data_IF_238069797590
#
_entry.id   IF_238069797590
#
_cell.length_a   1.000
_cell.length_b   1.000
_cell.length_c   1.000
_cell.angle_alpha   90.00
_cell.angle_beta   90.00
_cell.angle_gamma   90.00
#
_symmetry.space_group_name_H-M   'P 1'
#
loop_
_entity.id
_entity.type
_entity.pdbx_description
1 polymer ?
#
# COMPACT_ATOMS: atom_id res chain seq x y z
N UNK A 1 -12.14 -24.35 11.03
CA UNK A 1 -11.12 -23.51 10.33
C UNK A 1 -10.47 -22.17 11.36
N UNK A 2 -9.37 -22.65 12.01
CA UNK A 2 -8.34 -21.71 12.50
C UNK A 2 -8.19 -20.19 11.72
N UNK A 3 -8.66 -19.16 12.23
CA UNK A 3 -8.54 -18.14 11.71
C UNK A 3 -7.10 -17.08 12.30
N UNK A 4 -6.22 -17.48 11.76
CA UNK A 4 -5.14 -16.04 12.69
C UNK A 4 -5.40 -14.83 11.64
N UNK A 5 -4.77 -13.64 12.47
CA UNK A 5 -4.74 -12.45 11.76
C UNK A 5 -3.31 -12.08 12.18
N UNK A 6 -2.47 -11.78 11.24
CA UNK A 6 -1.08 -12.12 11.06
C UNK A 6 -0.92 -10.51 10.44
N UNK A 7 0.03 -10.15 11.34
CA UNK A 7 1.26 -8.70 10.51
C UNK A 7 2.35 -9.35 9.75
N UNK A 8 2.27 -8.71 8.86
CA UNK A 8 3.49 -9.48 7.89
C UNK A 8 5.01 -8.70 8.62
N UNK A 9 4.67 -7.62 8.96
CA UNK A 9 6.01 -6.98 9.70
C UNK A 9 6.47 -7.24 10.65
N UNK A 10 5.82 -8.03 11.44
CA UNK A 10 6.37 -9.49 12.53
C UNK A 10 6.79 -10.27 12.56
N UNK A 11 6.68 -10.86 11.05
CA UNK A 11 6.92 -12.50 10.93
C UNK A 11 8.51 -12.19 10.02
N UNK A 12 9.21 -12.17 10.60
CA UNK A 12 10.93 -12.52 10.10
C UNK A 12 11.34 -13.23 9.89
N UNK A 13 12.40 -14.27 8.86
CA UNK A 13 13.12 -15.00 8.78
C UNK A 13 14.78 -14.76 8.97
N UNK A 14 15.73 -15.52 9.01
CA UNK A 14 17.02 -15.22 8.22
C UNK A 14 17.37 -14.05 7.32
N UNK A 15 16.25 -14.20 6.31
CA UNK A 15 16.47 -13.48 4.66
C UNK A 15 15.62 -12.45 5.06
N UNK A 16 15.11 -11.83 5.87
CA UNK A 16 14.28 -10.92 6.33
C UNK A 16 15.43 -9.33 5.80
N UNK A 17 14.70 -8.44 5.66
CA UNK A 17 15.40 -6.99 5.97
C UNK A 17 15.26 -6.39 7.03
N UNK A 18 15.10 -6.95 8.13
CA UNK A 18 14.52 -6.48 9.42
C UNK A 18 13.40 -5.99 9.84
N UNK A 19 12.45 -6.58 8.79
CA UNK A 19 11.01 -6.65 8.95
C UNK A 19 10.43 -7.23 7.86
N UNK A 20 9.92 -8.20 8.21
CA UNK A 20 9.16 -9.27 7.28
C UNK A 20 8.55 -8.75 5.99
N UNK A 21 8.49 -9.34 5.29
CA UNK A 21 8.17 -9.19 3.63
C UNK A 21 7.45 -9.77 3.32
N UNK A 22 7.38 -9.57 1.72
CA UNK A 22 6.55 -10.92 0.84
C UNK A 22 6.99 -12.29 0.62
N UNK A 23 8.28 -12.87 0.71
CA UNK A 23 8.71 -14.12 0.53
C UNK A 23 8.21 -15.08 2.13
N UNK A 24 8.36 -14.18 3.21
CA UNK A 24 7.98 -14.35 4.80
C UNK A 24 6.50 -14.92 4.60
N UNK A 25 5.36 -14.18 3.81
CA UNK A 25 4.58 -14.12 4.12
C UNK A 25 4.08 -15.29 2.49
N UNK A 26 4.67 -15.85 1.93
CA UNK A 26 4.59 -16.68 1.44
C UNK A 26 5.08 -18.06 1.73
N UNK A 27 6.20 -17.82 2.24
CA UNK A 27 7.15 -18.99 3.23
C UNK A 27 5.74 -19.55 4.26
N UNK A 28 5.17 -18.57 5.07
CA UNK A 28 3.88 -18.81 6.11
C UNK A 28 3.08 -19.27 6.03
N UNK A 29 2.41 -18.50 4.31
CA UNK A 29 0.99 -19.28 3.34
C UNK A 29 1.29 -20.85 3.69
N UNK A 30 2.40 -21.52 2.72
CA UNK A 30 2.42 -22.26 2.80
C UNK A 30 2.62 -23.55 3.67
N UNK A 31 3.35 -23.43 4.33
CA UNK A 31 4.03 -23.81 6.14
C UNK A 31 2.99 -23.76 6.79
N UNK A 32 1.48 -22.72 6.60
CA UNK A 32 0.57 -22.94 7.75
C UNK A 32 -0.61 -23.98 6.94
N UNK A 33 -0.83 -24.41 5.97
CA UNK A 33 -1.31 -25.38 4.91
C UNK A 33 -0.76 -26.54 5.55
N UNK A 34 0.50 -26.76 5.13
CA UNK A 34 0.94 -28.16 5.47
C UNK A 34 1.12 -28.39 6.87
N UNK A 35 1.14 -28.02 8.13
CA UNK A 35 0.95 -28.16 9.33
C UNK A 35 -0.50 -27.92 9.96
N UNK A 36 -1.20 -27.11 9.61
CA UNK A 36 -2.66 -26.86 10.46
C UNK A 36 -3.90 -27.37 9.64
N UNK A 37 -3.67 -27.47 7.96
CA UNK A 37 -4.24 -27.55 7.27
C UNK A 37 -5.44 -26.16 6.70
N UNK A 38 -5.06 -24.84 6.80
CA UNK A 38 -5.49 -23.47 6.91
C UNK A 38 -5.72 -23.55 5.55
N UNK A 39 -6.83 -22.86 5.36
CA UNK A 39 -7.42 -22.73 4.40
C UNK A 39 -7.92 -21.34 3.91
N UNK A 40 -6.91 -20.63 4.46
CA UNK A 40 -6.73 -18.82 4.03
C UNK A 40 -5.22 -17.61 5.44
N UNK A 41 -5.24 -17.11 5.58
CA UNK A 41 -4.80 -16.17 6.59
C UNK A 41 -5.24 -14.79 6.13
N UNK A 42 -5.81 -13.82 7.46
CA UNK A 42 -6.01 -12.76 7.69
C UNK A 42 -5.01 -12.27 7.78
N UNK A 43 -4.37 -11.00 6.67
CA UNK A 43 -3.24 -10.00 6.93
C UNK A 43 -3.77 -8.80 7.09
N UNK A 44 -2.77 -7.86 8.09
CA UNK A 44 -2.97 -6.25 8.02
C UNK A 44 -3.12 -5.81 6.61
N UNK A 45 -3.53 -4.60 6.67
CA UNK A 45 -3.44 -3.69 5.54
C UNK A 45 -1.88 -3.31 4.40
N UNK A 46 -1.56 -4.05 3.22
CA UNK A 46 -0.36 -4.50 3.04
C UNK A 46 -0.83 -2.83 1.41
N UNK A 47 -1.16 -1.51 1.68
CA UNK A 47 -1.27 -0.46 1.22
C UNK A 47 -0.35 0.17 1.45
N UNK A 48 -0.19 1.01 0.38
CA UNK A 48 0.82 1.86 0.05
C UNK A 48 1.17 2.51 1.46
N UNK A 49 2.66 2.79 1.76
CA UNK A 49 3.53 3.77 2.32
C UNK A 49 3.83 4.96 2.03
N UNK A 50 4.46 5.62 2.75
CA UNK A 50 5.35 6.69 2.21
C UNK A 50 7.09 5.89 1.70
N UNK A 51 7.50 6.70 0.35
CA UNK A 51 8.34 6.06 -0.17
C UNK A 51 9.63 6.34 0.77
N UNK A 52 9.57 7.28 1.34
CA UNK A 52 11.32 7.11 2.81
C UNK A 52 10.76 7.57 4.01
N UNK A 53 11.10 7.87 4.24
CA UNK A 53 11.18 8.35 6.07
C UNK A 53 11.22 9.68 6.07
N UNK A 54 10.01 10.10 7.24
CA UNK A 54 9.34 9.58 8.03
C UNK A 54 8.28 8.39 7.15
N UNK A 55 7.99 7.42 7.90
CA UNK A 55 6.65 6.47 7.53
C UNK A 55 6.11 6.23 8.53
N UNK A 56 4.62 6.61 7.88
CA UNK A 56 3.38 6.20 9.30
C UNK A 56 3.87 4.59 9.44
N UNK A 57 3.60 4.92 10.95
CA UNK A 57 3.99 3.29 11.66
C UNK A 57 2.63 2.65 11.30
N UNK A 58 1.21 3.23 11.69
CA UNK A 58 0.19 2.83 11.16
C UNK A 58 -0.29 1.79 9.92
N UNK A 59 -0.68 0.78 9.29
CA UNK A 59 -1.01 0.06 8.32
C UNK A 59 -2.58 1.07 7.76
N UNK A 60 -3.16 1.09 8.72
CA UNK A 60 -4.55 1.42 8.81
C UNK A 60 -4.66 2.97 8.68
N UNK A 61 -3.68 3.81 8.02
CA UNK A 61 -3.17 5.44 7.45
C UNK A 61 -2.73 5.27 6.30
N UNK A 62 -2.87 4.79 5.14
CA UNK A 62 -2.19 4.45 3.94
C UNK A 62 -1.95 5.74 3.66
N UNK A 63 -0.72 6.28 2.45
CA UNK A 63 -0.88 7.25 1.80
C UNK A 63 -2.01 6.51 0.27
N UNK A 64 -1.89 5.58 -0.11
CA UNK A 64 -2.95 5.34 -1.31
C UNK A 64 -3.48 3.71 -0.82
N UNK A 65 -4.84 3.38 -0.85
CA UNK A 65 -5.59 2.24 -1.12
C UNK A 65 -5.41 1.43 -2.29
N UNK A 66 -5.13 2.33 -3.58
CA UNK A 66 -4.92 1.44 -4.86
C UNK A 66 -3.52 0.78 -5.34
N UNK A 67 -2.66 1.16 -4.55
CA UNK A 67 -0.67 0.74 -4.17
C UNK A 67 -1.08 -0.12 -3.27
N UNK A 68 0.45 -1.17 -3.61
CA UNK A 68 0.54 -1.56 -2.33
C UNK A 68 2.15 -1.16 -1.71
N UNK A 69 2.38 -1.89 -0.17
CA UNK A 69 3.63 -1.42 -0.08
C UNK A 69 4.59 -2.09 -0.37
N UNK A 70 5.48 -1.28 -1.44
CA UNK A 70 6.38 -1.69 -1.87
C UNK A 70 7.81 -1.92 -0.50
N UNK A 71 8.03 -1.04 0.85
CA UNK A 71 8.67 -1.97 1.95
C UNK A 71 9.05 -3.25 2.39
N UNK A 72 7.98 -4.38 1.83
CA UNK A 72 8.15 -5.46 1.54
C UNK A 72 8.60 -6.64 0.92
N UNK A 73 8.86 -5.86 0.20
CA UNK A 73 10.14 -6.35 -1.51
C UNK A 73 10.95 -7.34 -0.74
N UNK A 74 11.24 -8.47 -0.94
CA UNK A 74 12.19 -9.56 -0.93
C UNK A 74 13.47 -9.22 -2.28
N UNK A 75 14.51 -8.48 -1.70
CA UNK A 75 15.33 -7.83 -3.26
C UNK A 75 15.71 -9.77 -3.59
N UNK A 76 16.25 -10.11 -2.68
CA UNK A 76 17.06 -11.41 -3.21
C UNK A 76 16.10 -12.90 -4.05
N UNK A 77 14.55 -12.36 -3.97
CA UNK A 77 13.92 -13.16 -4.61
C UNK A 77 13.25 -12.54 -6.14
N UNK A 78 14.12 -11.60 -6.68
CA UNK A 78 13.70 -11.04 -7.94
C UNK A 78 14.90 -11.60 -8.67
N UNK A 79 14.63 -11.95 -10.23
CA UNK A 79 15.05 -12.10 -11.00
C UNK A 79 16.34 -11.83 -11.79
N UNK A 80 15.84 -10.19 -11.07
CA UNK A 80 17.41 -9.12 -11.27
C UNK A 80 18.15 -9.02 -10.74
N UNK A 81 17.78 -9.23 -9.68
CA UNK A 81 19.42 -10.15 -8.12
C UNK A 81 19.74 -11.08 -8.56
N UNK A 82 19.36 -12.28 -9.18
CA UNK A 82 20.00 -13.36 -9.82
C UNK A 82 20.86 -12.95 -11.07
N UNK A 83 20.56 -12.17 -12.04
CA UNK A 83 21.14 -11.27 -13.06
C UNK A 83 22.47 -10.56 -12.41
N UNK A 84 22.45 -9.87 -11.35
CA UNK A 84 23.98 -9.14 -10.78
C UNK A 84 25.19 -9.64 -11.00
N UNK A 85 25.98 -8.47 -11.51
CA UNK A 85 27.32 -8.97 -11.79
C UNK A 85 27.63 -9.32 -9.99
N UNK A 86 28.71 -10.10 -10.51
CA UNK A 86 29.29 -10.09 -8.90
C UNK A 86 29.98 -9.33 -7.85
N UNK A 87 30.32 -8.27 -8.70
CA UNK A 87 30.68 -6.75 -7.74
C UNK A 87 29.21 -6.26 -7.19
N UNK A 88 28.03 -6.26 -7.75
CA UNK A 88 26.69 -5.46 -7.35
C UNK A 88 25.83 -6.13 -7.05
N UNK A 89 26.18 -7.71 -6.04
CA UNK A 89 25.61 -8.71 -5.91
C UNK A 89 26.41 -8.75 -4.29
N UNK A 90 27.99 -8.35 -4.34
CA UNK A 90 28.41 -8.46 -3.25
C UNK A 90 27.76 -7.12 -2.72
N UNK A 91 27.50 -5.97 -2.97
CA UNK A 91 27.30 -4.52 -2.61
C UNK A 91 25.93 -4.61 -1.46
N UNK A 92 25.12 -5.50 -2.65
CA UNK A 92 23.89 -6.20 -2.15
C UNK A 92 24.04 -6.58 -1.01
N UNK A 93 24.10 -7.80 -0.73
CA UNK A 93 24.71 -8.38 0.41
C UNK A 93 25.06 -8.19 1.48
N UNK A 94 26.16 -7.22 0.70
CA UNK A 94 27.19 -6.29 2.29
C UNK A 94 25.86 -5.18 2.88
N UNK A 95 24.67 -4.54 2.09
CA UNK A 95 23.67 -4.06 2.51
C UNK A 95 23.00 -4.67 3.71
N UNK A 96 22.17 -6.29 2.96
CA UNK A 96 22.02 -7.25 3.81
C UNK A 96 21.97 -7.12 5.00
N UNK A 97 23.46 -7.50 5.15
CA UNK A 97 24.45 -7.68 6.55
C UNK A 97 24.15 -6.76 7.42
N UNK A 98 24.07 -5.50 7.08
CA UNK A 98 24.33 -4.26 7.85
C UNK A 98 23.17 -4.46 8.93
N UNK A 99 21.55 -5.15 8.10
CA UNK A 99 20.51 -5.39 8.93
C UNK A 99 19.38 -6.61 8.83
N UNK A 100 20.61 -7.53 8.58
CA UNK A 100 20.26 -8.80 9.28
C UNK A 100 20.03 -8.84 10.98
N UNK A 101 21.26 -7.93 11.90
CA UNK A 101 20.46 -8.17 12.88
C UNK A 101 19.36 -7.61 13.61
N UNK A 102 18.51 -7.11 12.75
CA UNK A 102 17.53 -6.66 13.23
C UNK A 102 16.19 -7.36 13.49
N UNK A 103 16.60 -8.52 12.31
CA UNK A 103 15.59 -9.62 12.47
C UNK A 103 15.42 -10.14 14.04
N UNK A 104 16.25 -10.42 14.67
CA UNK A 104 16.73 -10.77 15.84
C UNK A 104 15.67 -10.28 17.08
N UNK A 105 15.52 -8.93 16.72
CA UNK A 105 15.26 -7.96 17.80
C UNK A 105 13.71 -7.93 17.78
N UNK A 106 13.33 -8.35 19.26
CA UNK A 106 11.72 -8.57 19.36
C UNK A 106 10.89 -7.44 19.99
N UNK A 107 12.01 -6.25 20.49
CA UNK A 107 10.92 -5.32 20.73
C UNK A 107 11.12 -3.85 20.08
N UNK A 108 12.00 -4.22 18.99
CA UNK A 108 12.21 -2.61 18.55
C UNK A 108 11.93 -3.21 17.07
N UNK A 109 10.97 -2.52 16.11
CA UNK A 109 10.85 -2.16 14.55
C UNK A 109 11.54 -0.90 13.80
N UNK A 110 13.20 -0.69 13.70
CA UNK A 110 13.71 0.00 13.25
C UNK A 110 13.91 0.43 11.84
N UNK A 111 12.38 0.81 11.42
CA UNK A 111 11.96 0.28 9.71
C UNK A 111 12.49 1.67 9.44
N UNK A 112 13.27 2.58 10.20
CA UNK A 112 13.99 3.89 9.01
C UNK A 112 15.39 3.68 8.55
N UNK A 113 15.73 2.79 9.11
CA UNK A 113 17.11 2.25 8.61
C UNK A 113 17.14 0.98 7.84
N UNK A 114 16.13 -0.03 8.26
CA UNK A 114 15.97 -1.28 7.32
C UNK A 114 15.59 -0.25 6.29
N UNK A 115 14.21 0.40 5.66
CA UNK A 115 14.01 0.70 4.49
C UNK A 115 15.39 1.63 3.81
N UNK A 116 16.17 2.81 4.66
CA UNK A 116 16.88 3.54 3.64
C UNK A 116 17.97 2.76 3.43
N UNK A 117 18.45 1.47 4.16
CA UNK A 117 19.39 0.42 3.16
C UNK A 117 18.90 -0.61 2.36
N UNK A 118 17.35 -0.85 2.58
CA UNK A 118 16.77 -1.87 1.93
C UNK A 118 16.79 -0.87 0.18
N UNK A 119 16.34 0.35 0.36
CA UNK A 119 16.60 1.26 -1.01
C UNK A 119 17.57 1.62 -1.39
N UNK A 120 18.36 1.09 -0.92
CA UNK A 120 20.19 0.96 -1.45
C UNK A 120 20.41 0.10 -2.62
N UNK A 121 19.62 -1.38 -1.63
CA UNK A 121 20.07 -2.63 -2.56
C UNK A 121 19.16 -2.53 -3.72
N UNK A 122 17.71 -1.90 -3.70
CA UNK A 122 17.04 -2.14 -4.49
C UNK A 122 17.08 -1.07 -5.71
N UNK A 123 17.92 0.25 -5.22
CA UNK A 123 18.44 1.05 -6.29
C UNK A 123 19.75 0.34 -7.30
N UNK A 124 20.24 -0.22 -6.44
CA UNK A 124 21.36 -1.14 -7.65
C UNK A 124 20.96 -1.90 -8.33
N UNK A 125 19.90 -3.00 -8.26
CA UNK A 125 18.99 -4.11 -8.80
C UNK A 125 18.41 -3.12 -10.04
N UNK A 126 17.92 -1.88 -9.26
CA UNK A 126 17.32 -1.58 -10.87
C UNK A 126 18.00 -1.22 -11.97
N UNK A 127 19.14 -0.52 -11.65
CA UNK A 127 20.28 0.23 -12.10
C UNK A 127 21.28 -0.99 -12.99
N UNK A 128 20.88 -2.34 -12.57
CA UNK A 128 21.56 -3.14 -13.22
C UNK A 128 20.74 -3.29 -14.64
N UNK A 129 19.76 -3.06 -14.59
CA UNK A 129 18.71 -3.03 -15.79
C UNK A 129 17.64 -4.66 -16.15
N UNK A 130 16.82 -4.36 -17.08
CA UNK A 130 16.15 -5.68 -17.24
C UNK A 130 16.46 -5.99 -18.21
N UNK A 131 15.91 -7.66 -18.02
CA UNK A 131 16.18 -8.27 -19.70
C UNK A 131 15.10 -7.96 -20.38
N UNK A 132 14.95 -8.08 -21.79
CA UNK A 132 14.58 -7.86 -23.19
C UNK A 132 13.03 -8.27 -22.43
N UNK A 133 12.67 -9.57 -22.46
CA UNK A 133 11.30 -9.55 -21.33
C UNK A 133 10.87 -9.20 -20.39
N UNK A 134 11.95 -9.26 -19.38
CA UNK A 134 11.05 -8.38 -17.79
C UNK A 134 10.80 -6.60 -18.04
N UNK A 135 11.30 -6.11 -19.69
CA UNK A 135 11.09 -5.07 -19.82
C UNK A 135 9.77 -4.80 -20.11
N UNK A 136 9.61 -6.17 -21.25
CA UNK A 136 8.33 -6.22 -22.27
C UNK A 136 6.75 -6.43 -20.73
N UNK A 137 7.12 -7.24 -20.02
CA UNK A 137 6.26 -7.26 -18.49
C UNK A 137 6.11 -6.25 -18.39
N UNK A 138 6.95 -5.29 -17.64
CA UNK A 138 7.19 -4.09 -17.47
C UNK A 138 6.26 -3.08 -18.08
N UNK A 139 6.37 -2.91 -18.95
CA UNK A 139 6.26 -2.21 -19.71
C UNK A 139 4.36 -2.54 -20.29
N UNK A 140 3.97 -4.02 -20.18
CA UNK A 140 3.00 -4.54 -20.55
C UNK A 140 1.83 -3.97 -18.96
N UNK A 141 2.61 -4.01 -17.59
CA UNK A 141 1.81 -3.50 -16.19
C UNK A 141 1.82 -1.66 -16.20
N UNK A 142 2.67 -1.43 -17.01
CA UNK A 142 2.44 0.23 -17.33
C UNK A 142 1.18 0.20 -18.13
N UNK A 143 1.00 -0.33 -19.21
CA UNK A 143 -0.17 0.34 -19.76
C UNK A 143 -1.40 -0.48 -19.42
N UNK A 144 -1.32 -1.01 -18.33
CA UNK A 144 -2.67 -1.84 -17.71
C UNK A 144 -3.11 -0.85 -16.72
N UNK A 145 -2.25 -0.58 -15.78
CA UNK A 145 -2.42 0.21 -14.53
C UNK A 145 -2.47 1.72 -15.15
N UNK A 146 -1.97 2.09 -15.99
CA UNK A 146 -2.05 3.64 -16.91
C UNK A 146 -2.00 4.87 -16.06
N UNK A 147 -2.71 6.00 -16.52
CA UNK A 147 -2.22 6.94 -16.00
C UNK A 147 -2.32 7.10 -13.83
N UNK A 148 -2.86 6.00 -13.70
CA UNK A 148 -2.36 6.37 -11.99
C UNK A 148 -1.31 5.85 -11.51
N UNK A 149 -0.73 4.90 -11.69
CA UNK A 149 0.90 4.49 -11.57
C UNK A 149 1.63 6.11 -11.94
N UNK A 150 1.63 6.46 -12.89
CA UNK A 150 2.49 7.83 -13.09
C UNK A 150 2.08 8.77 -11.81
N UNK A 151 0.45 9.29 -11.77
CA UNK A 151 0.49 9.85 -10.46
C UNK A 151 0.98 9.44 -9.25
N UNK A 152 0.74 8.20 -9.19
CA UNK A 152 1.55 7.59 -7.65
C UNK A 152 3.00 7.76 -7.51
N UNK A 153 3.84 7.48 -8.38
CA UNK A 153 5.36 7.83 -8.44
C UNK A 153 5.57 9.07 -8.32
N UNK A 154 4.61 9.73 -9.20
CA UNK A 154 4.68 10.85 -9.27
C UNK A 154 4.51 11.97 -7.75
N UNK A 155 3.69 11.71 -6.89
CA UNK A 155 3.59 11.93 -5.51
C UNK A 155 4.80 11.03 -5.02
N UNK A 156 5.57 10.46 -4.98
CA UNK A 156 6.57 9.55 -4.20
C UNK A 156 7.72 10.35 -5.01
N UNK A 157 8.03 10.39 -5.93
CA UNK A 157 8.95 11.63 -6.22
C UNK A 157 8.70 12.95 -5.28
N UNK A 158 7.66 13.53 -5.66
CA UNK A 158 7.70 14.93 -4.42
C UNK A 158 7.63 14.05 -3.23
N UNK A 159 7.77 13.76 -2.29
CA UNK A 159 7.70 12.93 -1.24
C UNK A 159 8.93 13.01 -0.87
N UNK A 160 10.40 12.15 -2.01
CA UNK A 160 11.52 11.91 -1.50
C UNK A 160 12.27 13.00 -1.62
N UNK A 161 11.86 14.35 -2.90
CA UNK A 161 12.94 15.14 -2.67
C UNK A 161 12.47 16.53 -1.86
N UNK A 162 11.04 16.45 -1.41
CA UNK A 162 9.84 17.56 -1.23
C UNK A 162 10.41 17.10 0.50
N UNK A 163 10.55 15.98 1.12
CA UNK A 163 9.83 15.58 2.36
C UNK A 163 8.40 15.86 2.77
N UNK A 164 8.41 15.51 3.94
CA UNK A 164 6.92 15.17 4.12
C UNK A 164 6.09 16.35 4.65
N UNK A 165 4.57 16.60 3.86
CA UNK A 165 4.39 17.46 3.68
C UNK A 165 3.48 17.96 5.37
N UNK A 166 3.36 18.90 6.16
CA UNK A 166 3.20 18.65 7.55
C UNK A 166 2.22 19.60 7.40
N UNK A 167 1.56 20.45 6.73
CA UNK A 167 0.58 21.71 6.84
C UNK A 167 1.31 22.96 7.18
N UNK A 168 2.30 23.08 7.71
CA UNK A 168 3.11 24.26 8.02
C UNK A 168 4.16 24.99 6.46
N UNK A 169 5.29 24.82 7.03
CA UNK A 169 6.43 25.30 6.25
C UNK A 169 6.25 25.02 4.54
N UNK A 170 6.23 23.18 5.17
CA UNK A 170 6.55 22.50 4.13
C UNK A 170 5.29 21.81 3.23
N UNK A 171 4.17 22.68 2.94
CA UNK A 171 3.05 22.34 2.65
C UNK A 171 2.57 22.17 0.93
N UNK A 172 3.72 21.40 0.58
CA UNK A 172 3.79 21.42 -1.01
C UNK A 172 2.31 20.47 -1.59
N UNK A 173 1.29 19.76 -0.59
CA UNK A 173 0.47 19.06 -0.98
C UNK A 173 -0.48 19.70 -1.47
N UNK A 174 -0.98 20.88 -0.81
CA UNK A 174 -1.64 21.82 -0.80
C UNK A 174 -1.36 23.49 -1.95
N UNK A 175 -0.11 23.25 -2.22
CA UNK A 175 0.57 24.25 -2.58
C UNK A 175 0.77 23.73 -4.49
N UNK A 176 0.75 22.72 -4.58
CA UNK A 176 1.35 21.99 -5.78
C UNK A 176 0.30 20.83 -6.41
N UNK A 177 -0.65 20.90 -7.33
CA UNK A 177 -1.33 19.87 -7.76
C UNK A 177 -0.56 18.92 -8.60
N UNK A 178 -0.22 18.01 -9.33
CA UNK A 178 0.12 16.98 -10.45
C UNK A 178 0.85 17.86 -11.78
N UNK A 179 -0.20 18.73 -12.18
CA UNK A 179 -0.21 19.67 -13.21
C UNK A 179 0.83 20.85 -12.52
N UNK A 180 0.96 21.08 -11.98
CA UNK A 180 1.75 22.43 -11.46
C UNK A 180 3.54 22.11 -12.29
N UNK A 181 3.94 23.52 -12.54
CA UNK A 181 5.05 23.83 -13.56
C UNK A 181 6.34 23.30 -12.47
N UNK A 182 6.68 23.17 -10.91
CA UNK A 182 7.27 22.74 -10.43
C UNK A 182 7.53 21.15 -9.92
N UNK A 183 6.59 20.47 -10.34
CA UNK A 183 5.87 19.23 -10.76
C UNK A 183 6.42 18.84 -11.84
N UNK A 184 6.12 19.03 -12.86
CA UNK A 184 6.86 19.13 -14.45
C UNK A 184 8.27 19.30 -14.00
N UNK A 185 9.33 20.23 -13.57
CA UNK A 185 10.19 20.39 -13.32
C UNK A 185 11.04 19.21 -12.80
N UNK A 186 10.22 18.91 -11.27
CA UNK A 186 11.12 17.93 -10.70
C UNK A 186 10.84 16.53 -11.40
N UNK A 187 9.72 16.10 -12.51
CA UNK A 187 9.74 14.96 -13.22
C UNK A 187 10.83 14.99 -14.28
N UNK A 188 11.08 16.25 -14.53
CA UNK A 188 11.90 16.06 -15.63
C UNK A 188 13.42 16.20 -15.34
N UNK A 189 13.95 16.53 -13.91
CA UNK A 189 15.24 17.32 -13.19
C UNK A 189 15.40 15.09 -12.95
N UNK A 190 14.60 14.25 -12.59
CA UNK A 190 14.98 12.85 -11.96
C UNK A 190 13.81 12.09 -12.54
N UNK A 191 13.96 11.90 -14.01
CA UNK A 191 13.45 10.44 -14.78
C UNK A 191 13.58 9.25 -13.71
N UNK A 192 14.97 8.76 -13.83
CA UNK A 192 15.21 7.44 -13.42
C UNK A 192 14.74 7.09 -11.58
N UNK A 193 14.52 8.32 -11.08
CA UNK A 193 13.59 8.05 -10.24
C UNK A 193 12.20 7.70 -9.86
N UNK A 194 11.55 8.68 -10.59
CA UNK A 194 10.05 8.23 -10.99
C UNK A 194 10.18 7.06 -11.62
N UNK A 195 10.94 6.51 -12.73
CA UNK A 195 10.89 5.30 -13.19
C UNK A 195 10.71 3.79 -12.20
N UNK A 196 11.89 4.28 -11.31
CA UNK A 196 12.22 3.51 -10.22
C UNK A 196 10.54 3.42 -9.19
N UNK A 197 10.20 4.44 -8.61
CA UNK A 197 9.23 4.11 -7.98
C UNK A 197 7.92 3.46 -8.65
N UNK A 198 7.49 3.42 -10.05
CA UNK A 198 6.74 2.16 -11.07
C UNK A 198 7.53 1.46 -10.60
N UNK A 199 8.72 0.73 -11.49
CA UNK A 199 9.31 0.00 -10.61
C UNK A 199 9.14 -1.09 -9.49
N UNK A 200 9.55 -0.54 -8.47
CA UNK A 200 9.02 -0.64 -7.16
C UNK A 200 7.93 -1.57 -7.32
N UNK A 201 6.43 -0.87 -7.43
CA UNK A 201 5.30 -0.93 -7.47
C UNK A 201 5.19 -2.39 -8.29
N UNK A 202 5.09 -2.37 -9.25
CA UNK A 202 5.23 -3.73 -10.19
C UNK A 202 6.27 -4.48 -9.48
N UNK A 203 7.30 -4.78 -8.87
CA UNK A 203 7.84 -6.07 -8.46
C UNK A 203 6.80 -5.90 -6.65
N UNK A 204 6.67 -5.07 -6.26
CA UNK A 204 5.91 -5.53 -5.10
C UNK A 204 4.64 -6.50 -5.31
N UNK A 205 3.72 -5.95 -6.47
CA UNK A 205 2.92 -6.93 -7.16
C UNK A 205 2.92 -8.18 -7.60
N UNK A 206 4.49 -8.19 -8.30
CA UNK A 206 4.91 -9.52 -8.58
C UNK A 206 4.94 -10.65 -7.32
N UNK A 207 5.54 -10.01 -6.72
CA UNK A 207 5.77 -10.92 -4.89
C UNK A 207 4.49 -10.58 -4.46
N UNK A 208 3.62 -10.37 -4.10
CA UNK A 208 2.32 -10.67 -3.48
C UNK A 208 1.43 -11.60 -4.17
N UNK A 209 1.40 -11.48 -5.77
CA UNK A 209 0.90 -12.30 -6.82
C UNK A 209 1.67 -13.73 -6.43
N UNK A 210 2.89 -13.94 -6.06
CA UNK A 210 3.64 -14.99 -6.16
C UNK A 210 3.35 -15.73 -4.65
N UNK A 211 3.28 -15.07 -3.61
CA UNK A 211 2.59 -15.61 -2.41
C UNK A 211 1.24 -16.06 -2.12
N UNK A 212 0.11 -15.16 -2.80
CA UNK A 212 -1.09 -16.15 -3.53
C UNK A 212 -1.01 -17.05 -4.00
N UNK A 213 -0.09 -17.21 -5.19
CA UNK A 213 -0.01 -18.39 -5.72
C UNK A 213 0.39 -19.38 -5.23
N UNK A 214 1.42 -19.15 -4.36
CA UNK A 214 2.00 -20.42 -3.56
C UNK A 214 1.36 -20.70 -2.73
N UNK A 215 0.20 -20.09 -2.23
CA UNK A 215 -0.85 -20.52 -1.03
C UNK A 215 -1.99 -21.53 -2.26
N UNK A 216 -2.46 -21.22 -3.06
CA UNK A 216 -2.96 -21.47 -3.79
C UNK A 216 -2.42 -23.34 -4.72
N UNK A 217 -1.28 -23.18 -4.86
CA UNK A 217 -0.12 -24.43 -5.37
C UNK A 217 -0.12 -25.21 -3.75
N UNK A 218 0.24 -24.60 -2.89
CA UNK A 218 -0.40 -25.88 -1.29
C UNK A 218 -1.36 -25.86 -1.32
N UNK A 219 -2.63 -26.12 -1.71
CA UNK A 219 -3.75 -26.32 -1.47
C UNK A 219 -4.69 -25.62 -0.80
N UNK A 220 -4.66 -23.88 -0.31
CA UNK A 220 -5.47 -23.76 0.51
C UNK A 220 -6.49 -22.90 -0.38
N UNK A 221 -7.85 -23.02 -0.29
CA UNK A 221 -9.04 -22.80 -0.91
C UNK A 221 -9.05 -21.35 -0.99
N UNK A 222 -8.57 -20.37 -0.19
CA UNK A 222 -8.83 -19.10 -0.52
C UNK A 222 -6.92 -18.37 -0.50
N UNK A 223 -6.39 -18.69 0.62
CA UNK A 223 -4.88 -18.13 0.48
C UNK A 223 -4.66 -16.63 1.48
N UNK A 224 -4.60 -15.41 0.40
CA UNK A 224 -4.36 -14.37 1.47
C UNK A 224 -5.85 -14.15 1.56
N UNK A 225 -6.42 -13.50 2.64
CA UNK A 225 -7.20 -12.33 3.44
C UNK A 225 -6.70 -11.26 3.09
N UNK A 226 -6.87 -10.20 2.22
CA UNK A 226 -6.24 -8.61 2.62
C UNK A 226 -7.66 -7.55 3.37
N UNK A 227 -6.80 -7.18 4.01
CA UNK A 227 -7.36 -6.43 4.62
C UNK A 227 -7.79 -4.83 4.00
N UNK A 228 -8.56 -4.45 4.29
CA UNK A 228 -8.56 -2.93 3.73
C UNK A 228 -9.06 -1.47 4.76
N UNK A 229 -8.11 -0.67 4.66
CA UNK A 229 -8.45 0.10 5.00
C UNK A 229 -9.60 1.43 5.46
N UNK A 230 -9.98 1.59 6.04
CA UNK A 230 -11.46 2.52 6.61
C UNK A 230 -11.21 4.16 5.28
N UNK A 231 -9.88 4.28 5.42
CA UNK A 231 -9.19 5.60 4.30
C UNK A 231 -7.83 6.00 3.93
N UNK A 232 -7.74 6.61 3.79
CA UNK A 232 -6.32 7.28 3.67
C UNK A 232 -6.09 8.56 4.21
N UNK A 233 -4.18 8.96 4.21
CA UNK A 233 -3.68 9.91 4.96
C UNK A 233 -4.22 10.81 4.18
N UNK A 234 -4.29 12.12 5.08
CA UNK A 234 -5.31 13.86 4.38
C UNK A 234 -4.27 13.89 2.94
N UNK A 235 -2.69 13.70 3.17
CA UNK A 235 -1.57 14.10 2.41
C UNK A 235 -1.61 13.05 1.57
N UNK A 236 -1.73 12.24 1.42
CA UNK A 236 -1.43 10.87 1.12
C UNK A 236 -1.71 11.24 -0.83
N UNK A 237 -1.41 10.10 -1.69
CA UNK A 237 -1.34 10.33 -2.99
C UNK A 237 -2.76 9.87 -3.64
N UNK A 238 -3.57 9.53 -2.97
CA UNK A 238 -5.34 9.10 -3.14
C UNK A 238 -5.70 10.35 -3.05
N UNK A 239 -5.40 11.45 -2.84
CA UNK A 239 -5.90 12.99 -2.03
C UNK A 239 -5.33 13.64 -3.01
N UNK A 240 -4.29 13.45 -3.24
CA UNK A 240 -3.55 14.84 -3.79
C UNK A 240 -3.16 14.33 -5.23
N UNK A 241 -3.96 13.43 -5.91
CA UNK A 241 -3.92 12.82 -7.35
C UNK A 241 -5.15 13.67 -7.79
N UNK A 242 -6.41 13.20 -7.16
CA UNK A 242 -7.72 13.42 -7.43
C UNK A 242 -8.83 14.27 -5.87
N UNK A 243 -8.64 15.69 -5.28
CA UNK A 243 -9.04 16.04 -4.48
C UNK A 243 -10.16 15.88 -4.21
N UNK A 244 -10.78 16.10 -5.58
CA UNK A 244 -12.36 16.54 -5.83
C UNK A 244 -13.54 15.35 -5.09
N UNK A 245 -12.41 13.76 -5.32
CA UNK A 245 -13.15 12.72 -4.50
C UNK A 245 -13.48 12.53 -3.60
N UNK A 246 -12.61 13.73 -2.44
CA UNK A 246 -12.98 13.91 -1.12
C UNK A 246 -13.83 14.82 -0.59
N UNK A 247 -14.24 14.71 0.17
CA UNK A 247 -15.21 15.94 0.92
C UNK A 247 -13.87 16.86 2.10
N UNK A 248 -13.92 17.92 1.39
CA UNK A 248 -13.40 19.17 2.01
C UNK A 248 -14.06 19.68 3.50
N UNK A 249 -12.85 19.73 4.16
CA UNK A 249 -13.54 20.72 5.80
C UNK A 249 -14.05 19.25 6.45
N UNK A 250 -13.75 18.07 6.51
CA UNK A 250 -14.15 17.17 7.32
C UNK A 250 -13.15 15.75 6.85
N UNK A 251 -13.19 14.81 8.39
CA UNK A 251 -12.63 13.66 8.78
C UNK A 251 -13.90 12.96 8.82
N UNK A 252 -13.17 11.25 8.84
CA UNK A 252 -14.28 10.56 9.26
C UNK A 252 -13.71 9.82 10.68
N UNK A 253 -14.49 9.11 11.28
CA UNK A 253 -14.61 9.28 12.72
C UNK A 253 -15.65 8.22 13.08
N UNK A 254 -15.45 8.05 14.33
CA UNK A 254 -17.10 7.49 15.20
C UNK A 254 -17.34 8.26 16.20
N UNK A 255 -18.94 8.48 16.29
CA UNK A 255 -19.21 9.05 17.48
C UNK A 255 -18.92 8.27 18.94
N UNK A 256 -19.54 9.03 20.16
CA UNK A 256 -18.93 8.71 21.52
C UNK A 256 -20.12 7.21 21.83
N UNK A 257 -19.45 6.01 22.24
CA UNK A 257 -19.82 5.20 22.41
C UNK A 257 -19.60 4.68 23.76
N UNK A 258 -19.86 3.23 24.52
CA UNK A 258 -19.71 2.83 25.90
C UNK A 258 -18.14 3.08 26.53
N UNK A 259 -17.20 2.91 25.27
CA UNK A 259 -15.84 2.75 25.48
C UNK A 259 -14.96 3.55 24.94
N UNK A 260 -15.27 4.68 24.33
CA UNK A 260 -14.50 6.16 24.00
C UNK A 260 -15.69 6.94 23.82
N UNK A 261 -16.45 7.55 24.80
CA UNK A 261 -17.20 8.55 25.11
C UNK A 261 -16.92 9.78 25.18
N UNK A 262 -15.77 10.21 24.19
CA UNK A 262 -15.29 11.40 23.08
C UNK A 262 -15.21 11.13 21.95
N UNK A 263 -15.94 9.97 21.75
CA UNK A 263 -15.53 9.72 19.77
C UNK A 263 -14.58 9.60 19.46
N UNK A 264 -14.18 9.54 18.71
CA UNK A 264 -12.79 9.04 18.16
C UNK A 264 -12.70 9.94 16.73
N UNK A 265 -11.99 11.01 15.96
CA UNK A 265 -11.20 10.90 15.08
C UNK A 265 -10.34 10.42 14.41
N UNK A 266 -10.54 9.98 13.23
CA UNK A 266 -9.12 9.13 12.87
C UNK A 266 -8.62 9.62 11.57
N UNK A 267 -8.97 11.38 11.28
CA UNK A 267 -7.95 11.77 10.58
C UNK A 267 -8.22 12.13 9.20
N UNK A 268 -9.17 11.17 8.43
CA UNK A 268 -8.98 10.49 7.13
C UNK A 268 -9.85 10.96 6.35
N UNK A 269 -9.89 11.64 5.09
CA UNK A 269 -11.04 12.71 4.62
C UNK A 269 -11.77 11.63 4.04
N UNK A 270 -12.73 11.75 4.14
CA UNK A 270 -14.10 10.89 3.41
C UNK A 270 -13.90 11.32 2.22
N UNK A 271 -14.49 9.72 1.43
CA UNK A 271 -15.11 9.70 -0.54
C UNK A 271 -15.95 10.78 0.12
N UNK A 272 -16.53 11.60 -1.15
CA UNK A 272 -17.57 12.57 -1.90
C UNK A 272 -18.45 11.90 -1.93
N UNK A 273 -19.67 11.30 -1.35
CA UNK A 273 -21.00 10.65 -2.31
C UNK A 273 -21.36 11.35 -3.60
N UNK A 274 -21.42 12.38 -3.84
CA UNK A 274 -21.74 13.17 -5.19
C UNK A 274 -20.85 12.79 -5.85
N UNK A 275 -19.78 13.03 -5.87
CA UNK A 275 -18.26 13.15 -6.67
C UNK A 275 -18.02 11.19 -6.93
N UNK A 276 -18.46 10.25 -6.20
CA UNK A 276 -18.86 8.83 -6.55
C UNK A 276 -19.96 8.94 -7.73
N UNK A 277 -20.95 9.38 -7.47
CA UNK A 277 -22.06 9.31 -8.45
C UNK A 277 -21.63 9.83 -9.78
N UNK A 278 -21.10 11.45 -9.87
CA UNK A 278 -20.80 11.73 -11.07
C UNK A 278 -19.62 10.81 -11.51
N UNK A 279 -18.53 10.27 -11.17
CA UNK A 279 -17.59 9.44 -12.16
C UNK A 279 -18.09 7.93 -11.84
N UNK A 280 -19.47 7.68 -11.75
CA UNK A 280 -19.44 6.08 -12.01
C UNK A 280 -18.91 4.90 -10.69
N UNK A 281 -18.45 5.61 -9.40
CA UNK A 281 -17.25 5.35 -8.84
C UNK A 281 -16.44 4.52 -8.98
N UNK A 282 -15.80 4.90 -9.65
CA UNK A 282 -14.37 4.78 -10.30
C UNK A 282 -13.53 4.09 -9.46
N UNK A 283 -12.88 5.12 -8.68
CA UNK A 283 -12.26 5.11 -7.21
C UNK A 283 -12.39 4.37 -6.83
N UNK A 284 -13.74 3.66 -6.34
CA UNK A 284 -13.69 2.74 -5.36
C UNK A 284 -13.91 1.70 -6.36
N UNK A 285 -14.47 1.61 -7.26
CA UNK A 285 -13.81 0.40 -8.58
C UNK A 285 -12.72 -0.13 -8.80
N UNK A 286 -11.82 0.90 -8.78
CA UNK A 286 -10.88 0.22 -9.20
C UNK A 286 -9.81 -0.15 -7.77
N UNK A 287 -10.11 0.40 -6.33
CA UNK A 287 -9.44 0.12 -5.19
C UNK A 287 -10.24 -1.27 -5.29
N UNK A 288 -11.03 -1.50 -5.42
CA UNK A 288 -11.76 -3.00 -4.94
C UNK A 288 -11.17 -4.03 -6.18
N UNK A 289 -11.26 -3.62 -7.32
CA UNK A 289 -10.51 -4.57 -8.47
C UNK A 289 -8.60 -4.57 -8.02
N UNK A 290 -8.02 -3.91 -7.23
CA UNK A 290 -6.88 -3.51 -7.19
C UNK A 290 -6.69 -4.68 -6.16
N UNK A 291 -7.22 -4.76 -4.97
CA UNK A 291 -7.29 -5.78 -4.15
C UNK A 291 -7.84 -7.40 -4.04
N UNK A 292 -8.65 -7.19 -5.14
CA UNK A 292 -9.35 -8.91 -5.47
C UNK A 292 -8.33 -9.31 -6.36
N UNK A 293 -6.92 -8.56 -7.17
CA UNK A 293 -6.49 -8.66 -8.01
C UNK A 293 -5.12 -9.50 -7.23
N UNK A 294 -5.19 -9.35 -6.52
CA UNK A 294 -3.66 -9.11 -5.02
C UNK A 294 -4.03 -10.67 -4.03
N UNK A 295 -5.52 -10.73 -3.84
CA UNK A 295 -5.89 -11.51 -3.08
C UNK A 295 -7.04 -12.21 -3.25
N UNK A 296 -7.09 -13.86 -2.49
CA UNK A 296 -8.55 -14.82 -2.41
C UNK A 296 -9.52 -14.02 -1.85
N UNK A 297 -9.30 -13.40 -1.17
CA UNK A 297 -10.73 -12.40 -0.02
C UNK A 297 -10.19 -11.21 0.23
N UNK A 298 -11.17 -10.23 0.68
CA UNK A 298 -11.00 -9.01 0.97
C UNK A 298 -11.94 -8.84 2.89
N UNK A 299 -11.52 -8.70 3.78
CA UNK A 299 -12.08 -8.14 4.34
C UNK A 299 -12.27 -6.56 4.91
N UNK A 300 -13.29 -6.39 5.09
CA UNK A 300 -13.70 -4.65 4.52
C UNK A 300 -13.71 -4.72 6.31
N UNK A 301 -12.98 -3.58 6.75
CA UNK A 301 -12.35 -2.70 7.91
C UNK A 301 -13.78 -1.78 8.43
N UNK A 302 -14.52 -1.61 8.91
CA UNK A 302 -15.42 -1.11 9.74
C UNK A 302 -16.46 -1.08 8.45
N UNK A 303 -17.20 -2.12 8.23
CA UNK A 303 -18.53 -2.15 7.20
C UNK A 303 -19.47 -1.46 7.17
N UNK A 304 -19.61 -0.69 8.16
CA UNK A 304 -20.57 0.67 7.91
C UNK A 304 -19.93 1.44 7.07
N UNK A 305 -18.83 1.93 6.73
CA UNK A 305 -18.89 2.60 5.68
C UNK A 305 -19.15 2.91 3.95
N UNK A 306 -20.01 1.47 4.08
CA UNK A 306 -20.56 0.71 2.55
C UNK A 306 -21.83 1.67 2.77
N UNK A 307 -22.21 2.03 4.13
CA UNK A 307 -23.63 2.52 4.30
C UNK A 307 -23.75 4.00 4.81
N UNK A 308 -22.85 4.03 5.47
CA UNK A 308 -22.70 5.49 6.23
C UNK A 308 -21.10 5.49 7.07
N UNK A 309 -20.71 7.19 6.91
CA UNK A 309 -19.54 7.40 7.78
C UNK A 309 -20.00 8.21 9.07
N UNK A 310 -19.29 8.59 9.74
CA UNK A 310 -19.02 9.39 10.86
C UNK A 310 -18.33 10.84 10.40
N UNK A 311 -18.84 11.84 9.61
CA UNK A 311 -17.99 12.50 9.66
C UNK A 311 -18.13 13.91 10.44
N UNK A 312 -16.63 14.17 10.71
CA UNK A 312 -16.57 15.46 11.67
C UNK A 312 -15.98 16.33 11.18
N UNK A 313 -16.67 17.48 11.37
CA UNK A 313 -15.96 19.02 10.48
C UNK A 313 -14.95 19.47 11.39
N UNK A 314 -13.73 19.68 10.23
CA UNK A 314 -12.71 20.21 10.30
C UNK A 314 -12.46 21.28 11.44
N UNK A 315 -11.75 21.26 12.76
CA UNK A 315 -11.36 22.12 13.81
C UNK A 315 -12.20 21.59 14.66
N UNK A 316 -13.79 20.85 14.90
CA UNK A 316 -14.46 20.12 15.34
C UNK A 316 -14.21 18.72 16.47
N UNK A 317 -14.63 18.53 17.53
CA UNK A 317 -14.11 17.32 18.07
C UNK A 317 -15.32 16.26 17.73
N UNK A 318 -14.90 15.27 17.74
CA UNK A 318 -15.43 13.82 17.41
C UNK A 318 -16.53 13.78 17.55
N UNK A 319 -17.36 14.45 18.56
CA UNK A 319 -18.54 13.89 19.03
C UNK A 319 -19.80 15.67 18.52
N UNK A 320 -19.14 16.51 17.57
CA UNK A 320 -20.03 17.38 16.95
C UNK A 320 -20.23 16.79 15.87
N UNK A 321 -19.98 15.26 15.28
CA UNK A 321 -20.33 14.92 13.97
C UNK A 321 -21.27 14.98 13.43
N UNK A 322 -21.23 14.03 12.34
CA UNK A 322 -22.64 13.78 11.98
C UNK A 322 -22.51 12.39 10.76
N UNK A 323 -23.84 11.36 10.75
CA UNK A 323 -23.29 10.56 9.97
C UNK A 323 -24.08 10.78 8.41
N UNK A 324 -23.17 10.75 7.37
CA UNK A 324 -23.51 11.26 5.61
C UNK A 324 -23.62 9.59 5.34
N UNK A 325 -24.57 9.79 4.33
CA UNK A 325 -25.05 8.45 4.14
C UNK A 325 -24.03 7.78 2.47
N UNK A 326 -24.14 6.59 2.20
CA UNK A 326 -23.26 6.35 0.74
C UNK A 326 -24.71 5.67 0.24
N UNK A 327 -24.61 5.19 -1.26
CA UNK A 327 -25.32 4.30 -1.72
C UNK A 327 -24.87 2.88 -1.79
N UNK A 328 -25.43 2.14 -0.99
CA UNK A 328 -25.27 1.30 -0.44
C UNK A 328 -25.37 -0.67 -1.47
N UNK A 329 -26.56 -0.11 -1.91
CA UNK A 329 -26.45 -0.77 -3.16
C UNK A 329 -25.67 -1.01 -4.15
N UNK A 330 -25.44 0.29 -4.80
CA UNK A 330 -24.22 -0.19 -5.62
C UNK A 330 -22.92 -0.05 -5.07
N UNK A 331 -22.23 0.12 -3.83
CA UNK A 331 -20.89 -0.14 -3.23
C UNK A 331 -20.96 -1.39 -2.87
N UNK A 332 -22.17 -2.08 -2.66
CA UNK A 332 -22.38 -3.54 -2.56
C UNK A 332 -22.41 -4.26 -4.19
N UNK A 333 -22.72 -4.14 -4.90
CA UNK A 333 -22.90 -4.40 -6.42
C UNK A 333 -21.49 -4.39 -6.72
N UNK A 334 -20.84 -3.42 -6.61
CA UNK A 334 -19.26 -3.37 -6.57
C UNK A 334 -18.79 -4.14 -6.38
N UNK A 335 -18.71 -4.32 -5.16
CA UNK A 335 -18.02 -5.22 -4.58
C UNK A 335 -17.98 -6.53 -4.97
N UNK A 336 -19.67 -6.96 -4.98
CA UNK A 336 -19.70 -8.23 -5.76
C UNK A 336 -19.43 -8.63 -7.20
N UNK A 337 -19.40 -7.39 -8.36
CA UNK A 337 -18.89 -7.84 -9.26
C UNK A 337 -17.75 -7.72 -9.12
N UNK A 338 -16.51 -7.16 -8.85
CA UNK A 338 -15.44 -7.26 -8.85
C UNK A 338 -14.91 -8.52 -8.26
N UNK A 339 -15.73 -8.95 -6.93
CA UNK A 339 -15.00 -10.56 -6.59
C UNK A 339 -15.63 -11.44 -7.55
N UNK A 340 -16.93 -11.51 -8.40
CA UNK A 340 -16.93 -12.29 -9.60
C UNK A 340 -15.95 -12.76 -10.86
N UNK A 341 -15.60 -11.45 -10.51
CA UNK A 341 -14.21 -11.45 -11.72
C UNK A 341 -13.40 -11.93 -11.36
N UNK A 342 -12.89 -11.23 -10.22
CA UNK A 342 -11.48 -12.23 -9.79
C UNK A 342 -11.06 -13.42 -9.70
N UNK A 343 -13.04 -14.13 -9.59
CA UNK A 343 -12.89 -15.62 -9.34
C UNK A 343 -13.32 -16.21 -7.93
#
# INVERSE_FOLDING_TARGET
PQVSMISATVIRSSGSWGIGDYEDLKTLLVESKKKTGADFMLINPLHAAEPVPPIEPSPYLPISRRFINFSYIRPESMPEYAALSPEDKAKVDALHEQVEPLNGDAQVLDRETMWRTKMQALWIIYKAGLSAQRQAEFDQYLAEVGDEIESYATWCLCYDKWGASNGGDNDWVRKYNRDSEEVAQLRAQYPDTLEFYRWLEWVATEQLHAAQQAARDAGMKIGIVADMAVGVHPAGSDVWWNPERFAKGATVGAPPDMFNQQGQDWSQPPLNPIALDQTGYKVYRDMVHGMFSNAGAVRIDHILGLFRLWWIPEGRKAMDGTYVHYDSDIMLGILALEASRAG
#
